data_IF_006690369720
#
_entry.id   IF_006690369720
#
_cell.length_a   1.000
_cell.length_b   1.000
_cell.length_c   1.000
_cell.angle_alpha   90.00
_cell.angle_beta   90.00
_cell.angle_gamma   90.00
#
_symmetry.space_group_name_H-M   'P 1'
#
loop_
_entity.id
_entity.type
_entity.pdbx_description
1 polymer ?
#
# COMPACT_ATOMS: atom_id res chain seq x y z
N UNK A 1 -13.86 7.19 6.04
CA UNK A 1 -14.05 5.96 6.20
C UNK A 1 -13.79 5.11 4.67
N UNK A 2 -12.76 5.41 4.21
CA UNK A 2 -12.89 5.08 3.24
C UNK A 2 -12.14 3.32 3.44
N UNK A 3 -12.68 2.90 2.37
CA UNK A 3 -12.76 0.88 2.59
C UNK A 3 -12.12 0.15 1.58
N UNK A 4 -12.09 0.86 0.54
CA UNK A 4 -11.28 0.05 -0.96
C UNK A 4 -10.50 1.31 -2.02
N UNK A 5 -9.50 1.26 -2.22
CA UNK A 5 -8.85 2.80 -2.92
C UNK A 5 -8.04 1.28 -4.06
N UNK A 6 -8.17 2.29 -5.29
CA UNK A 6 -7.27 1.95 -6.39
C UNK A 6 -6.02 2.78 -6.65
N UNK A 7 -4.29 2.74 -6.92
CA UNK A 7 -3.28 3.35 -6.98
C UNK A 7 -2.96 2.88 -8.47
N UNK A 8 -3.65 1.58 -8.72
CA UNK A 8 -3.10 1.14 -10.02
C UNK A 8 -2.15 2.01 -10.37
N UNK A 9 -1.34 1.82 -11.23
CA UNK A 9 0.03 3.01 -11.68
C UNK A 9 0.24 4.17 -11.78
N UNK A 10 0.06 4.52 -10.02
CA UNK A 10 0.10 5.67 -9.66
C UNK A 10 1.99 5.83 -9.49
N UNK A 11 2.03 6.21 -10.41
CA UNK A 11 3.51 6.55 -10.66
C UNK A 11 4.12 7.99 -9.91
N UNK A 12 3.86 8.67 -9.11
CA UNK A 12 4.24 9.64 -8.08
C UNK A 12 4.22 9.24 -6.87
N UNK A 13 3.42 7.58 -6.53
CA UNK A 13 2.91 7.16 -5.04
C UNK A 13 5.04 6.65 -4.75
N UNK A 14 4.96 7.65 -3.14
CA UNK A 14 5.97 7.36 -2.72
C UNK A 14 6.09 6.31 -1.41
N UNK A 15 6.88 5.68 -1.26
CA UNK A 15 6.67 5.06 0.59
C UNK A 15 6.13 6.01 1.34
N UNK A 16 6.50 7.30 1.62
CA UNK A 16 6.25 8.19 2.43
C UNK A 16 4.90 8.11 2.68
N UNK A 17 4.13 8.53 1.43
CA UNK A 17 2.24 8.42 0.73
C UNK A 17 1.79 7.26 1.43
N UNK A 18 2.39 5.69 1.23
CA UNK A 18 2.06 4.80 2.17
C UNK A 18 1.31 4.72 2.98
N UNK A 19 2.72 5.27 3.54
CA UNK A 19 2.74 5.38 5.29
C UNK A 19 1.50 6.73 5.98
N UNK A 20 1.42 7.18 4.87
CA UNK A 20 0.52 8.52 5.54
C UNK A 20 -0.86 7.94 5.50
N UNK A 21 -0.99 7.45 4.48
CA UNK A 21 -2.09 6.34 4.16
C UNK A 21 -2.39 4.87 5.38
N UNK A 22 -1.33 4.52 5.59
CA UNK A 22 -1.64 3.71 6.75
C UNK A 22 -2.43 4.07 8.04
N UNK A 23 -1.75 5.33 8.58
CA UNK A 23 -1.94 5.98 9.47
C UNK A 23 -3.18 6.95 9.57
N UNK A 24 -3.94 7.24 8.35
CA UNK A 24 -5.00 7.69 8.22
C UNK A 24 -6.21 7.60 8.01
N UNK A 25 -6.16 5.90 7.14
CA UNK A 25 -7.27 5.08 7.09
C UNK A 25 -7.37 3.59 7.65
N UNK A 26 -7.45 3.29 8.74
CA UNK A 26 -7.65 2.54 9.58
C UNK A 26 -8.79 1.48 8.61
N UNK A 27 -9.78 1.86 7.77
CA UNK A 27 -10.87 1.24 7.87
C UNK A 27 -10.82 0.44 6.60
N UNK A 28 -9.34 0.95 6.00
CA UNK A 28 -9.37 0.21 4.37
C UNK A 28 -9.35 -1.59 4.64
N UNK A 29 -9.70 -1.87 3.54
CA UNK A 29 -10.15 -3.19 3.30
C UNK A 29 -9.61 -4.11 2.06
N UNK A 30 -9.82 -2.69 1.20
CA UNK A 30 -9.12 -3.33 0.11
C UNK A 30 -8.61 -2.18 -0.52
N UNK A 31 -7.15 -2.67 -1.16
CA UNK A 31 -5.65 -1.68 -1.65
C UNK A 31 -5.10 -2.31 -2.51
N UNK A 32 -5.14 -2.01 -4.05
CA UNK A 32 -4.30 -1.93 -5.19
C UNK A 32 -3.47 -1.03 -5.30
N UNK A 33 -1.88 -1.10 -5.40
CA UNK A 33 -0.55 -1.13 -5.30
C UNK A 33 0.19 -1.06 -6.69
N UNK A 34 -0.67 -2.13 -7.92
CA UNK A 34 -0.03 -2.70 -8.76
C UNK A 34 0.81 -1.60 -9.76
N UNK A 35 1.96 -1.99 -9.97
CA UNK A 35 2.53 -1.34 -10.88
C UNK A 35 2.86 0.32 -10.52
N UNK A 36 2.83 0.42 -8.96
CA UNK A 36 3.64 1.71 -8.03
C UNK A 36 5.19 1.28 -8.02
N UNK A 37 6.37 2.09 -8.70
CA UNK A 37 7.66 1.76 -8.75
C UNK A 37 8.06 2.53 -7.77
N UNK A 38 7.42 3.53 -6.74
CA UNK A 38 8.25 4.29 -5.79
C UNK A 38 8.26 3.75 -4.14
N UNK A 39 7.43 2.47 -4.41
CA UNK A 39 7.07 2.13 -2.96
C UNK A 39 8.53 1.30 -2.33
N UNK A 40 8.36 1.02 -1.38
CA UNK A 40 9.96 0.45 -0.26
C UNK A 40 9.05 -0.82 0.35
N UNK A 41 9.84 -1.46 0.77
CA UNK A 41 9.24 -2.48 1.82
C UNK A 41 8.69 -2.42 3.32
N UNK A 42 9.12 -0.95 3.62
CA UNK A 42 9.33 -0.75 4.89
C UNK A 42 7.41 -0.17 5.16
N UNK A 43 6.93 0.34 3.77
CA UNK A 43 6.04 0.89 3.91
C UNK A 43 4.47 -0.35 3.96
N UNK A 44 4.62 -1.34 3.16
CA UNK A 44 3.98 -2.36 3.08
C UNK A 44 3.69 -2.84 4.85
N UNK A 45 4.77 -2.55 5.84
CA UNK A 45 4.82 -3.45 7.25
C UNK A 45 4.09 -2.54 7.96
N UNK A 46 4.05 -1.10 7.46
CA UNK A 46 3.65 0.46 8.07
C UNK A 46 1.85 -0.08 7.52
N UNK A 47 1.40 -0.71 6.80
CA UNK A 47 -0.05 -1.17 5.94
C UNK A 47 -0.36 -1.91 6.86
N UNK A 48 0.46 -3.02 7.13
CA UNK A 48 0.02 -4.54 7.85
C UNK A 48 -0.60 -3.61 9.14
N UNK A 49 0.11 -2.95 9.96
CA UNK A 49 0.12 -2.58 11.40
C UNK A 49 -0.84 -1.40 11.21
N UNK A 50 -1.27 -0.27 10.62
CA UNK A 50 -1.85 0.70 10.59
C UNK A 50 -3.29 0.75 9.39
N UNK A 51 -3.19 -0.76 8.90
CA UNK A 51 -5.12 -0.77 8.58
C UNK A 51 -4.65 -2.09 8.98
N UNK A 52 -5.85 -2.55 10.31
CA UNK A 52 -6.16 -4.14 10.87
C UNK A 52 -7.51 -4.45 10.11
N UNK A 53 -8.24 -4.14 9.05
CA UNK A 53 -9.11 -4.31 8.52
C UNK A 53 -8.46 -4.55 6.95
N UNK A 54 -7.63 -4.32 6.60
CA UNK A 54 -6.87 -4.77 5.41
C UNK A 54 -7.27 -6.71 5.14
N UNK A 55 -7.72 -6.44 4.02
CA UNK A 55 -8.08 -8.29 3.29
C UNK A 55 -8.10 -8.49 1.72
N UNK A 56 -7.48 -7.61 1.15
CA UNK A 56 -7.03 -7.35 -0.39
C UNK A 56 -5.83 -6.31 -0.53
N UNK A 57 -4.53 -6.87 -0.94
CA UNK A 57 -3.90 -5.66 -0.90
C UNK A 57 -3.49 -6.37 -2.15
N UNK A 58 -3.17 -5.64 -3.65
CA UNK A 58 -2.43 -6.14 -4.29
C UNK A 58 -1.48 -5.52 -4.99
N UNK A 59 -0.23 -6.19 -5.28
CA UNK A 59 0.93 -5.50 -5.41
C UNK A 59 1.66 -6.22 -7.19
N UNK A 60 1.12 -6.11 -7.74
CA UNK A 60 1.43 -6.79 -8.91
C UNK A 60 2.41 -5.93 -9.72
N UNK A 61 3.74 -6.42 -10.12
CA UNK A 61 5.03 -5.79 -10.88
C UNK A 61 5.52 -4.62 -9.57
N UNK A 62 5.31 -5.24 -8.44
CA UNK A 62 6.48 -4.36 -7.25
C UNK A 62 7.45 -4.74 -7.07
N UNK A 63 8.52 -4.62 -7.58
CA UNK A 63 9.70 -5.42 -7.28
C UNK A 63 10.34 -5.21 -5.70
N UNK A 64 9.84 -4.76 -4.69
CA UNK A 64 10.46 -4.20 -3.90
C UNK A 64 10.13 -5.89 -2.66
N UNK A 65 9.36 -6.93 -3.46
CA UNK A 65 9.04 -8.16 -2.63
C UNK A 65 10.47 -8.90 -2.48
N UNK A 66 11.31 -8.65 -3.34
CA UNK A 66 12.84 -9.48 -3.87
C UNK A 66 13.33 -9.71 -1.93
N UNK A 67 13.41 -11.21 -2.00
CA UNK A 67 13.40 -11.37 -0.88
C UNK A 67 15.00 -10.98 -0.38
N UNK A 68 15.21 -10.66 0.83
CA UNK A 68 16.58 -11.07 2.03
C UNK A 68 16.85 -12.19 2.10
#
# INVERSE_FOLDING_TARGET
NLRSLDLYRARTLSAVGVNLFARSCPYIVSLDLGWCTGIESGCIHELANGCPHLRRLLLTAVRVLCDS
#
